data_IF_913819374018
#
_entry.id   IF_913819374018
#
_cell.length_a   1.000
_cell.length_b   1.000
_cell.length_c   1.000
_cell.angle_alpha   90.00
_cell.angle_beta   90.00
_cell.angle_gamma   90.00
#
_symmetry.space_group_name_H-M   'P 1'
#
loop_
_entity.id
_entity.type
_entity.pdbx_description
1 polymer ?
#
# COMPACT_ATOMS: atom_id res chain seq x y z
N UNK A 1 11.18 15.24 -22.52
CA UNK A 1 10.52 13.92 -22.55
C UNK A 1 10.88 13.11 -21.20
N UNK A 2 10.01 12.14 -20.60
CA UNK A 2 10.87 11.05 -19.57
C UNK A 2 11.19 10.36 -19.83
N UNK A 3 12.35 10.11 -18.94
CA UNK A 3 12.85 8.95 -19.36
C UNK A 3 12.62 7.56 -19.36
N UNK A 4 12.84 6.34 -19.83
CA UNK A 4 12.66 5.20 -19.69
C UNK A 4 12.61 4.95 -18.06
N UNK A 5 12.91 5.37 -17.35
CA UNK A 5 13.36 5.01 -15.95
C UNK A 5 12.19 5.71 -14.97
N UNK A 6 11.54 6.61 -15.53
CA UNK A 6 10.50 8.45 -15.04
C UNK A 6 9.49 7.56 -15.15
N UNK A 7 9.46 7.16 -16.57
CA UNK A 7 7.87 6.33 -17.04
C UNK A 7 7.71 4.74 -15.90
N UNK A 8 8.57 4.06 -15.98
CA UNK A 8 8.37 2.61 -15.41
C UNK A 8 8.27 2.86 -13.85
N UNK A 9 8.75 4.21 -13.29
CA UNK A 9 8.57 4.40 -11.75
C UNK A 9 6.87 4.96 -12.04
N UNK A 10 6.59 5.65 -12.78
CA UNK A 10 5.23 6.57 -12.68
C UNK A 10 3.81 5.07 -13.00
N UNK A 11 4.35 4.27 -13.77
CA UNK A 11 3.68 3.08 -14.09
C UNK A 11 3.31 2.00 -12.77
N UNK A 12 4.77 1.93 -12.04
CA UNK A 12 4.38 0.91 -10.61
C UNK A 12 3.89 1.86 -9.72
N UNK A 13 3.75 3.03 -9.79
CA UNK A 13 3.05 3.52 -8.73
C UNK A 13 1.34 4.04 -8.83
N UNK A 14 1.50 4.10 -10.89
CA UNK A 14 -0.07 3.87 -10.69
C UNK A 14 -0.41 2.41 -10.62
N UNK A 15 -0.11 1.25 -10.49
CA UNK A 15 -0.22 0.13 -10.52
C UNK A 15 -0.22 -0.28 -8.93
N UNK A 16 0.53 0.77 -7.73
CA UNK A 16 0.01 0.72 -6.38
C UNK A 16 -0.95 1.10 -6.07
N UNK A 17 -1.25 2.78 -6.49
CA UNK A 17 -2.29 3.10 -6.01
C UNK A 17 -3.79 2.57 -6.26
N UNK A 18 -3.46 1.78 -7.61
CA UNK A 18 -5.33 1.21 -7.85
C UNK A 18 -4.75 -0.28 -6.95
N UNK A 19 -3.97 -0.94 -6.74
CA UNK A 19 -3.66 -1.93 -5.96
C UNK A 19 -4.29 -1.83 -4.59
N UNK A 20 -3.55 -0.72 -3.49
CA UNK A 20 -3.69 -0.66 -2.64
C UNK A 20 -5.37 -0.07 -2.52
N UNK A 21 -6.28 0.53 -3.08
CA UNK A 21 -7.70 0.83 -3.15
C UNK A 21 -8.30 -0.48 -3.92
N UNK A 22 -7.85 -1.31 -4.53
CA UNK A 22 -8.81 -2.51 -4.11
C UNK A 22 -8.49 -3.68 -3.01
N UNK A 23 -6.89 -4.05 -2.81
CA UNK A 23 -7.08 -4.22 -1.00
C UNK A 23 -8.12 -3.41 0.27
N UNK A 24 -8.33 -2.02 -0.22
CA UNK A 24 -8.61 -1.49 0.52
C UNK A 24 -10.73 -2.02 0.54
N UNK A 25 -10.67 -1.90 -0.68
CA UNK A 25 -11.93 -2.14 -0.79
C UNK A 25 -12.66 -3.69 -0.82
N UNK A 26 -11.54 -4.60 -0.52
CA UNK A 26 -11.70 -6.37 -0.07
C UNK A 26 -12.02 -6.10 1.27
N UNK A 27 -11.45 -5.14 2.16
CA UNK A 27 -11.98 -5.46 3.64
C UNK A 27 -13.35 -4.73 3.45
N UNK A 28 -13.76 -4.27 2.90
CA UNK A 28 -15.36 -3.65 2.89
C UNK A 28 -16.39 -4.41 2.46
N UNK A 29 -15.93 -5.25 1.07
CA UNK A 29 -17.13 -6.17 0.69
C UNK A 29 -16.46 -7.59 0.28
N UNK A 30 -15.33 -7.92 1.14
CA UNK A 30 -15.32 -9.12 1.67
C UNK A 30 -14.30 -9.61 3.78
N UNK A 31 -14.96 -9.27 4.65
CA UNK A 31 -14.53 -8.93 5.38
C UNK A 31 -13.46 -10.28 6.09
N UNK A 32 -13.49 -11.70 5.34
CA UNK A 32 -12.56 -12.78 5.71
C UNK A 32 -11.42 -12.30 4.84
N UNK A 33 -11.22 -11.29 3.81
CA UNK A 33 -9.76 -11.33 3.15
C UNK A 33 -8.90 -10.67 4.58
N UNK A 34 -9.63 -9.96 5.67
CA UNK A 34 -8.47 -9.27 6.38
C UNK A 34 -7.46 -10.52 7.16
N UNK A 35 -7.64 -11.76 7.20
CA UNK A 35 -7.28 -12.78 7.14
C UNK A 35 -6.12 -13.22 6.41
N UNK A 36 -5.98 -12.68 4.89
CA UNK A 36 -5.09 -12.34 3.82
C UNK A 36 -3.69 -11.63 4.32
N UNK A 37 -4.29 -10.47 5.74
CA UNK A 37 -3.45 -9.48 5.69
C UNK A 37 -1.78 -9.86 6.49
N UNK A 38 -2.13 -11.12 7.31
CA UNK A 38 -0.89 -11.85 7.68
C UNK A 38 -0.51 -12.17 9.57
N UNK A 39 -1.51 -11.08 10.01
CA UNK A 39 -1.71 -11.77 11.25
C UNK A 39 -2.38 -12.95 11.95
N UNK A 40 -2.03 -13.59 12.78
CA UNK A 40 -2.26 -14.87 13.19
C UNK A 40 -3.64 -14.75 13.99
N UNK A 41 -4.54 -15.80 13.78
CA UNK A 41 -5.72 -15.67 15.03
C UNK A 41 -6.36 -14.24 14.29
N UNK A 42 -6.54 -13.91 12.77
CA UNK A 42 -7.62 -12.79 12.77
C UNK A 42 -8.66 -13.14 12.86
N UNK A 43 -9.57 -12.40 14.26
CA UNK A 43 -11.19 -12.79 14.47
C UNK A 43 -11.84 -12.09 13.72
N UNK A 44 -11.87 -12.61 12.33
CA UNK A 44 -12.93 -12.07 10.74
C UNK A 44 -14.06 -12.13 10.90
N UNK A 45 -14.70 -13.34 11.83
CA UNK A 45 -15.77 -13.25 12.36
C UNK A 45 -16.62 -12.14 13.18
N UNK A 46 -15.51 -11.59 14.15
CA UNK A 46 -16.36 -10.85 15.17
C UNK A 46 -16.95 -9.44 14.29
N UNK A 47 -17.84 -9.17 14.86
CA UNK A 47 -18.61 -7.56 14.16
C UNK A 47 -17.61 -6.11 14.51
N UNK A 48 -17.09 -6.51 15.80
CA UNK A 48 -16.52 -5.62 15.95
C UNK A 48 -14.95 -5.35 15.58
N UNK A 49 -14.57 -6.49 15.22
CA UNK A 49 -12.91 -6.42 14.11
C UNK A 49 -13.35 -6.11 12.97
N UNK A 50 -14.77 -6.42 12.28
CA UNK A 50 -14.96 -5.82 10.85
C UNK A 50 -14.98 -4.55 10.53
N UNK A 51 -15.44 -3.88 11.73
CA UNK A 51 -15.87 -2.13 12.24
C UNK A 51 -13.88 -1.37 11.66
N UNK A 52 -13.13 -2.47 12.82
CA UNK A 52 -11.42 -1.80 12.36
C UNK A 52 -10.93 -2.30 11.13
N UNK A 53 -11.24 -3.74 10.12
CA UNK A 53 -10.97 -3.72 9.28
C UNK A 53 -11.52 -2.70 8.22
N UNK A 54 -13.12 -2.51 8.37
CA UNK A 54 -12.80 -1.41 7.83
C UNK A 54 -12.41 0.05 7.69
N UNK A 55 -11.96 0.39 8.92
CA UNK A 55 -11.32 1.78 9.33
C UNK A 55 -9.73 1.45 8.71
N UNK A 56 -9.23 0.10 8.49
CA UNK A 56 -8.21 -0.09 7.77
C UNK A 56 -8.30 0.12 6.07
N UNK A 57 -8.98 -0.43 5.50
CA UNK A 57 -9.70 -0.49 4.00
C UNK A 57 -9.88 1.17 3.51
N UNK A 58 -10.42 1.76 4.31
CA UNK A 58 -10.72 2.94 3.74
C UNK A 58 -9.36 4.24 3.88
N UNK A 59 -8.32 3.85 5.15
CA UNK A 59 -7.29 4.15 4.60
C UNK A 59 -6.53 3.74 3.61
N UNK A 60 -6.15 2.65 3.35
CA UNK A 60 -5.80 2.09 2.10
C UNK A 60 -6.56 2.92 0.66
N UNK A 61 -7.79 2.98 0.29
CA UNK A 61 -8.59 3.67 -0.47
C UNK A 61 -7.97 5.15 -0.54
N UNK A 62 -7.73 5.89 0.61
CA UNK A 62 -7.69 7.13 0.61
C UNK A 62 -6.50 7.46 0.28
N UNK A 63 -5.63 6.71 0.74
CA UNK A 63 -3.51 6.80 0.33
C UNK A 63 -3.71 6.54 -1.39
N UNK A 64 -4.53 5.15 -1.75
CA UNK A 64 -4.22 5.09 -3.39
C UNK A 64 -5.10 6.60 -3.72
N UNK A 65 -6.02 7.04 -3.42
CA UNK A 65 -6.58 8.22 -4.16
C UNK A 65 -5.56 8.99 -3.76
N UNK A 66 -4.66 9.58 -2.67
CA UNK A 66 -3.91 10.22 -2.57
C UNK A 66 -2.59 10.54 -4.09
N UNK A 67 -2.40 9.11 -4.05
CA UNK A 67 -1.05 8.53 -5.18
C UNK A 67 -1.74 9.11 -6.37
N UNK A 68 -2.86 8.72 -7.04
CA UNK A 68 -3.58 9.18 -7.91
C UNK A 68 -4.14 10.59 -8.20
N UNK A 69 -4.33 11.31 -7.27
CA UNK A 69 -4.35 13.06 -7.53
C UNK A 69 -3.18 13.20 -7.56
N UNK A 70 -1.96 12.88 -7.38
CA UNK A 70 -0.39 13.28 -7.45
C UNK A 70 -0.31 12.83 -8.78
N UNK A 71 -0.56 11.57 -8.89
CA UNK A 71 -0.05 11.20 -10.75
C UNK A 71 -0.53 11.92 -11.77
N UNK A 72 -2.07 12.75 -11.55
CA UNK A 72 -2.81 12.84 -12.39
C UNK A 72 -2.55 14.90 -12.21
N UNK A 73 -2.25 15.28 -11.14
CA UNK A 73 -2.07 16.50 -11.21
C UNK A 73 -0.83 17.25 -10.26
N UNK A 74 0.29 16.57 -10.15
CA UNK A 74 1.30 17.13 -9.60
C UNK A 74 2.82 16.74 -10.47
N UNK A 75 3.45 17.57 -10.04
CA UNK A 75 4.68 17.04 -10.48
C UNK A 75 5.39 16.01 -9.93
N UNK A 76 6.66 15.14 -10.63
CA UNK A 76 7.01 13.71 -10.31
C UNK A 76 7.72 13.92 -9.29
N UNK A 77 8.42 15.23 -9.01
CA UNK A 77 9.01 15.25 -7.57
C UNK A 77 8.09 15.25 -6.12
N UNK A 78 7.00 15.54 -6.88
CA UNK A 78 5.94 15.60 -5.33
C UNK A 78 5.13 14.47 -5.62
N UNK A 79 5.28 14.01 -6.62
CA UNK A 79 4.66 12.40 -6.51
C UNK A 79 5.48 11.58 -6.03
N UNK A 80 6.51 11.74 -6.18
CA UNK A 80 7.81 11.35 -5.37
C UNK A 80 7.94 11.07 -3.84
N UNK A 81 7.71 12.29 -3.23
CA UNK A 81 7.44 12.24 -1.68
C UNK A 81 6.15 11.67 -1.34
N UNK A 82 4.71 11.97 -1.99
CA UNK A 82 3.89 11.02 -1.94
C UNK A 82 4.07 9.64 -1.93
N UNK A 83 5.18 9.33 -2.42
CA UNK A 83 5.13 7.80 -2.67
C UNK A 83 5.85 7.37 -1.70
N UNK A 84 6.81 7.88 -1.52
CA UNK A 84 7.56 7.85 -0.19
C UNK A 84 6.90 7.89 0.78
N UNK A 85 5.87 8.79 1.06
CA UNK A 85 5.10 8.38 2.75
C UNK A 85 4.28 7.41 2.11
N UNK A 86 3.70 7.07 1.34
CA UNK A 86 2.54 5.81 1.22
C UNK A 86 3.32 5.00 1.29
N UNK A 87 4.48 4.48 0.86
CA UNK A 87 6.11 3.37 1.09
C UNK A 87 5.76 2.89 3.33
N UNK A 88 5.62 4.31 3.69
CA UNK A 88 5.63 3.82 5.36
C UNK A 88 4.61 2.92 5.86
N UNK A 89 3.32 3.50 4.91
CA UNK A 89 2.10 2.52 5.25
C UNK A 89 2.54 1.15 4.96
N UNK A 90 2.81 0.29 4.03
CA UNK A 90 3.37 -0.85 3.30
C UNK A 90 4.54 -1.44 5.20
N UNK A 91 5.77 -0.20 4.90
CA UNK A 91 6.59 -0.79 5.75
C UNK A 91 5.61 -0.36 7.31
N UNK A 92 4.95 -0.05 7.79
CA UNK A 92 4.62 -0.36 9.38
C UNK A 92 3.74 -1.24 9.17
N UNK A 93 2.73 -1.72 7.86
CA UNK A 93 2.06 -3.17 7.84
C UNK A 93 3.06 -4.56 7.86
N UNK A 94 4.29 -4.22 7.13
CA UNK A 94 5.36 -5.47 7.44
C UNK A 94 5.49 -5.67 9.17
N UNK A 95 6.07 -4.73 9.86
CA UNK A 95 6.26 -4.92 11.04
C UNK A 95 5.43 -5.47 11.73
N UNK A 96 4.18 -4.63 11.75
CA UNK A 96 2.83 -5.25 12.72
C UNK A 96 2.61 -6.62 12.37
N UNK A 97 2.70 -7.30 11.06
CA UNK A 97 2.73 -8.81 10.58
C UNK A 97 4.10 -9.51 11.64
N UNK A 98 5.14 -8.96 11.35
CA UNK A 98 6.43 -9.53 12.00
C UNK A 98 6.18 -9.53 13.25
N UNK A 99 6.16 -8.75 13.92
CA UNK A 99 5.75 -8.54 15.35
C UNK A 99 4.54 -9.30 16.52
N UNK A 100 3.45 -9.35 15.43
CA UNK A 100 2.43 -10.89 15.35
C UNK A 100 2.26 -12.24 15.12
N UNK A 101 3.86 -12.52 14.86
CA UNK A 101 4.19 -13.77 14.79
C UNK A 101 3.79 -14.16 13.20
N UNK A 102 3.30 -13.34 12.56
CA UNK A 102 3.18 -13.71 11.10
C UNK A 102 4.51 -14.23 10.31
N UNK A 103 3.86 -14.94 8.90
CA UNK A 103 4.64 -15.56 8.14
C UNK A 103 5.46 -14.61 7.39
N UNK A 104 6.97 -15.41 7.05
CA UNK A 104 7.54 -14.31 6.57
C UNK A 104 6.95 -13.62 4.61
N UNK A 105 6.59 -14.85 4.63
CA UNK A 105 5.71 -14.74 3.03
C UNK A 105 4.81 -13.52 3.18
N UNK A 106 4.28 -13.02 4.50
CA UNK A 106 3.22 -11.83 4.52
C UNK A 106 4.16 -10.66 4.72
N UNK A 107 5.39 -10.74 5.75
CA UNK A 107 5.83 -9.27 6.16
C UNK A 107 6.98 -9.24 5.05
N UNK A 108 7.80 -9.98 4.91
CA UNK A 108 8.95 -9.83 3.87
C UNK A 108 8.11 -9.57 2.44
N UNK A 109 7.51 -10.95 1.87
CA UNK A 109 6.99 -10.90 -0.12
C UNK A 109 6.00 -9.99 0.04
N UNK A 110 4.94 -9.31 1.07
CA UNK A 110 3.78 -9.02 0.63
C UNK A 110 4.31 -7.31 0.78
N UNK A 111 3.83 -7.39 1.79
CA UNK A 111 4.08 -5.57 2.56
C UNK A 111 5.35 -5.22 2.29
N UNK A 112 6.85 -5.82 3.21
CA UNK A 112 8.26 -5.81 2.84
C UNK A 112 8.37 -5.18 1.33
N UNK A 113 8.02 -6.00 0.41
CA UNK A 113 8.40 -5.98 -1.33
C UNK A 113 7.51 -4.85 -1.47
N UNK A 114 6.43 -4.73 -1.17
CA UNK A 114 5.35 -3.42 -1.68
C UNK A 114 5.85 -2.00 -1.28
N UNK A 115 6.45 -2.09 0.29
CA UNK A 115 7.05 -0.94 0.74
C UNK A 115 8.95 -0.54 0.07
N UNK A 116 8.99 -1.49 -0.35
CA UNK A 116 10.49 -1.52 -0.72
C UNK A 116 10.60 -1.25 -2.63
N UNK A 117 9.65 -1.90 -3.55
CA UNK A 117 9.04 -1.14 -4.50
C UNK A 117 8.58 0.08 -4.83
N UNK A 118 8.01 0.69 -3.69
CA UNK A 118 7.49 2.06 -3.41
C UNK A 118 8.73 2.96 -3.33
N UNK A 119 9.53 2.28 -2.38
CA UNK A 119 10.73 3.30 -2.06
C UNK A 119 11.63 3.64 -3.56
N UNK A 120 11.88 2.40 -4.42
CA UNK A 120 12.34 2.38 -5.35
C UNK A 120 12.02 3.33 -6.27
N UNK A 121 10.83 3.37 -7.09
CA UNK A 121 9.77 4.32 -7.62
C UNK A 121 9.77 5.71 -6.97
N UNK A 122 9.63 5.32 -6.01
CA UNK A 122 9.28 6.82 -5.23
C UNK A 122 10.94 7.76 -5.20
N UNK A 123 11.64 7.02 -4.81
CA UNK A 123 13.26 8.00 -4.85
C UNK A 123 13.38 8.18 -7.01
N UNK A 124 13.03 7.39 -7.67
CA UNK A 124 13.42 7.85 -9.03
C UNK A 124 12.45 9.01 -9.14
N UNK A 125 11.52 8.94 -8.95
CA UNK A 125 10.23 10.01 -9.35
C UNK A 125 11.05 11.46 -8.46
N UNK A 126 11.41 11.47 -7.30
CA UNK A 126 11.79 12.37 -6.46
C UNK A 126 13.39 13.00 -7.26
N UNK A 127 14.02 12.45 -8.31
CA UNK A 127 14.77 12.70 -8.65
C UNK A 127 15.11 12.92 -10.66
N UNK A 128 13.58 12.64 -10.56
CA UNK A 128 13.58 12.98 -12.09
C UNK A 128 13.22 14.20 -12.61
#
# INVERSE_FOLDING_TARGET
MPTALTTTATVIVWVIAVGIMLIGARFQFTPRAATDFGIPGTPAGLPAFRAWASVKGNRDITLGLMLLIALLGASDHLTGWMTLAGALAAGADALAVRFSGGPAAKYLGVHGATSAVSVAAGVVLLLS
#
